data_IF_081355267197
#
_entry.id   IF_081355267197
#
_cell.length_a   1.000
_cell.length_b   1.000
_cell.length_c   1.000
_cell.angle_alpha   90.00
_cell.angle_beta   90.00
_cell.angle_gamma   90.00
#
_symmetry.space_group_name_H-M   'P 1'
#
loop_
_entity.id
_entity.type
_entity.pdbx_description
1 polymer ?
#
# COMPACT_ATOMS: atom_id res chain seq x y z
N UNK A 1 -2.05 -10.17 -12.70
CA UNK A 1 -0.55 -8.50 -12.00
C UNK A 1 0.21 -9.43 -10.93
N UNK A 2 -0.31 -10.30 -9.80
CA UNK A 2 0.25 -10.54 -8.61
C UNK A 2 0.13 -12.16 -8.90
N UNK A 3 1.12 -12.93 -9.11
CA UNK A 3 1.52 -14.33 -8.90
C UNK A 3 2.16 -14.70 -7.48
N UNK A 4 2.32 -15.48 -6.58
CA UNK A 4 2.67 -16.20 -5.40
C UNK A 4 2.70 -17.93 -5.87
N UNK A 5 3.59 -18.49 -5.94
CA UNK A 5 3.79 -20.15 -6.26
C UNK A 5 4.49 -20.71 -4.83
N UNK A 6 3.70 -20.91 -4.10
CA UNK A 6 4.39 -21.82 -3.00
C UNK A 6 5.13 -21.65 -2.11
N UNK A 7 5.03 -20.00 -1.92
CA UNK A 7 5.80 -19.60 -1.06
C UNK A 7 5.95 -19.91 1.02
N UNK A 8 6.94 -20.11 0.93
CA UNK A 8 7.65 -20.48 2.74
C UNK A 8 8.50 -19.10 2.99
N UNK A 9 8.33 -18.31 4.48
CA UNK A 9 9.28 -17.46 5.09
C UNK A 9 9.36 -17.31 6.38
N UNK A 10 10.84 -17.77 6.80
CA UNK A 10 11.22 -18.22 7.94
C UNK A 10 12.29 -16.43 8.36
N UNK A 11 11.40 -15.66 9.64
CA UNK A 11 12.24 -14.93 10.05
C UNK A 11 13.42 -15.88 10.68
N UNK A 12 14.67 -15.17 10.53
CA UNK A 12 15.72 -15.65 11.32
C UNK A 12 15.71 -15.66 12.97
N UNK A 13 14.96 -14.76 13.85
CA UNK A 13 14.71 -14.93 14.97
C UNK A 13 13.81 -15.78 15.51
N UNK A 14 13.05 -16.52 14.32
CA UNK A 14 11.81 -17.43 14.22
C UNK A 14 12.25 -18.75 13.94
N UNK A 15 11.83 -20.26 14.74
CA UNK A 15 11.85 -21.50 14.54
C UNK A 15 10.92 -22.40 13.52
N UNK A 16 9.70 -21.28 13.44
CA UNK A 16 8.60 -22.03 12.74
C UNK A 16 8.53 -20.69 11.48
N UNK A 17 8.46 -21.27 10.11
CA UNK A 17 8.15 -20.10 8.99
C UNK A 17 6.74 -19.60 9.46
N UNK A 18 6.79 -18.11 9.37
CA UNK A 18 5.47 -17.49 9.05
C UNK A 18 4.61 -17.24 7.88
N UNK A 19 5.45 -17.66 6.88
CA UNK A 19 4.07 -17.99 5.48
C UNK A 19 5.06 -19.53 5.22
N UNK A 20 3.88 -20.20 5.02
CA UNK A 20 3.97 -21.53 5.04
C UNK A 20 3.29 -22.02 3.38
N UNK A 21 3.74 -22.66 2.70
CA UNK A 21 3.16 -23.09 0.96
C UNK A 21 1.98 -22.41 0.57
N UNK A 22 2.27 -20.70 0.86
CA UNK A 22 1.49 -19.92 0.16
C UNK A 22 1.06 -19.66 -1.16
N UNK A 23 0.32 -20.24 -1.61
CA UNK A 23 -0.21 -19.78 -3.09
C UNK A 23 -1.08 -18.54 -3.63
N UNK A 24 -1.03 -17.94 -3.79
CA UNK A 24 -2.03 -16.88 -4.51
C UNK A 24 -2.15 -16.26 -5.92
N UNK A 25 -2.95 -16.02 -6.79
CA UNK A 25 -3.18 -15.04 -8.23
C UNK A 25 -4.12 -14.16 -7.97
N UNK A 26 -3.40 -13.12 -8.25
CA UNK A 26 -4.60 -12.04 -8.27
C UNK A 26 -3.87 -10.90 -9.84
N UNK A 27 -5.56 -11.20 -10.39
CA UNK A 27 -5.41 -10.74 -11.99
C UNK A 27 -5.36 -9.12 -12.12
N UNK A 28 -4.92 -8.47 -13.00
CA UNK A 28 -4.87 -7.21 -12.66
C UNK A 28 -6.46 -6.39 -13.03
N UNK A 29 -6.38 -5.37 -12.58
CA UNK A 29 -8.02 -4.32 -12.02
C UNK A 29 -8.85 -5.42 -11.14
N UNK A 30 -8.43 -6.59 -10.52
CA UNK A 30 -8.59 -7.41 -9.20
C UNK A 30 -8.54 -6.62 -8.03
N UNK A 31 -9.75 -6.61 -7.41
CA UNK A 31 -10.03 -6.25 -5.88
C UNK A 31 -10.15 -7.08 -4.67
N UNK A 32 -9.14 -7.35 -3.96
CA UNK A 32 -8.85 -9.03 -3.26
C UNK A 32 -9.11 -8.58 -1.72
N UNK A 33 -9.99 -8.81 -0.78
CA UNK A 33 -9.95 -8.47 0.52
C UNK A 33 -9.10 -10.26 1.44
N UNK A 34 -8.51 -9.95 2.07
CA UNK A 34 -7.66 -10.78 2.82
C UNK A 34 -7.73 -10.81 3.66
N UNK A 35 -8.57 -11.54 4.41
CA UNK A 35 -8.94 -11.49 6.30
C UNK A 35 -8.32 -12.49 6.87
N UNK A 36 -7.87 -12.11 8.02
CA UNK A 36 -7.39 -13.17 9.17
C UNK A 36 -7.37 -12.75 10.33
N UNK A 37 -6.80 -13.73 11.13
CA UNK A 37 -6.41 -13.57 13.10
C UNK A 37 -5.11 -12.61 12.75
N UNK A 38 -4.78 -11.74 14.31
CA UNK A 38 -3.15 -11.23 14.21
C UNK A 38 -2.46 -12.36 14.05
N UNK A 39 -1.31 -12.38 13.95
CA UNK A 39 -0.09 -13.27 14.14
C UNK A 39 -0.34 -14.01 12.59
N UNK A 40 -0.97 -14.03 11.90
CA UNK A 40 -0.84 -15.35 10.67
C UNK A 40 -0.20 -14.75 9.50
N UNK A 41 0.53 -13.85 9.43
CA UNK A 41 1.79 -14.09 8.44
C UNK A 41 1.21 -12.59 7.68
N UNK A 42 0.02 -11.89 7.72
CA UNK A 42 -0.40 -10.75 7.06
C UNK A 42 0.56 -9.75 6.60
N UNK A 43 1.20 -9.02 7.58
CA UNK A 43 1.97 -7.86 7.76
C UNK A 43 3.43 -8.68 6.48
N UNK A 44 3.26 -9.81 7.05
CA UNK A 44 4.53 -10.75 6.37
C UNK A 44 4.73 -10.67 4.96
N UNK A 45 2.84 -10.85 4.33
CA UNK A 45 2.84 -11.39 3.27
C UNK A 45 2.95 -9.74 2.37
N UNK A 46 2.29 -8.77 2.95
CA UNK A 46 2.42 -7.63 2.75
C UNK A 46 3.91 -7.02 2.13
N UNK A 47 5.19 -7.35 3.26
CA UNK A 47 6.58 -7.23 3.14
C UNK A 47 6.85 -8.17 2.08
N UNK A 48 6.34 -9.23 1.78
CA UNK A 48 7.21 -10.35 0.59
C UNK A 48 6.33 -9.48 -0.75
N UNK A 49 5.30 -9.31 -0.85
CA UNK A 49 4.55 -8.57 -2.07
C UNK A 49 5.38 -7.43 -2.66
N UNK A 50 5.80 -6.11 -1.50
CA UNK A 50 6.64 -4.96 -1.60
C UNK A 50 7.79 -5.43 -1.82
N UNK A 51 8.71 -6.29 -1.77
CA UNK A 51 10.03 -6.65 -1.83
C UNK A 51 10.43 -6.71 -0.84
N UNK A 52 10.12 -6.23 0.54
CA UNK A 52 10.67 -5.83 1.12
C UNK A 52 11.67 -6.90 2.41
N UNK A 53 11.22 -8.35 1.93
CA UNK A 53 11.97 -9.48 2.58
C UNK A 53 12.89 -9.82 1.87
N UNK A 54 13.22 -9.20 0.47
CA UNK A 54 14.34 -9.41 -0.29
C UNK A 54 15.83 -8.89 0.15
N UNK A 55 15.53 -8.17 1.55
CA UNK A 55 16.75 -7.92 2.02
C UNK A 55 17.63 -8.75 2.67
N UNK A 56 18.70 -8.42 2.19
CA UNK A 56 19.82 -9.56 2.82
C UNK A 56 19.62 -9.82 4.10
N UNK A 57 19.56 -10.49 4.72
CA UNK A 57 19.61 -11.00 6.30
C UNK A 57 18.18 -10.75 7.22
N UNK A 58 16.90 -10.30 6.51
CA UNK A 58 15.92 -10.76 7.25
C UNK A 58 15.10 -12.02 7.72
N UNK A 59 15.36 -12.73 6.88
CA UNK A 59 14.79 -14.38 6.77
C UNK A 59 15.66 -15.15 5.50
N UNK A 60 14.65 -16.55 5.89
CA UNK A 60 14.40 -17.44 4.26
C UNK A 60 13.48 -17.26 3.33
N UNK A 61 13.27 -17.04 2.45
CA UNK A 61 12.14 -17.16 1.17
C UNK A 61 12.65 -18.50 0.40
N UNK A 62 11.47 -18.88 0.44
CA UNK A 62 11.32 -20.28 -0.34
C UNK A 62 10.05 -19.94 -0.78
N UNK A 63 10.41 -20.96 -2.64
CA UNK A 63 9.19 -20.67 -3.18
C UNK A 63 9.38 -19.22 -4.75
N UNK A 64 8.74 -18.81 -4.80
CA UNK A 64 8.35 -17.74 -5.91
C UNK A 64 7.65 -16.69 -5.75
N UNK A 65 7.73 -15.19 -6.17
CA UNK A 65 6.71 -13.90 -6.14
C UNK A 65 6.96 -13.29 -7.66
N UNK A 66 6.01 -13.09 -8.54
CA UNK A 66 5.90 -12.50 -9.42
C UNK A 66 4.75 -11.65 -9.59
N UNK A 67 5.57 -9.92 -9.92
CA UNK A 67 5.12 -9.27 -10.33
C UNK A 67 4.83 -9.08 -11.74
N UNK A 68 3.46 -8.60 -12.96
CA UNK A 68 3.56 -8.17 -13.66
C UNK A 68 4.20 -9.57 -14.59
N UNK A 69 4.13 -10.72 -14.27
CA UNK A 69 5.11 -11.96 -15.10
C UNK A 69 6.91 -11.87 -14.63
N UNK A 70 7.26 -11.15 -14.38
CA UNK A 70 8.74 -10.65 -13.85
C UNK A 70 8.86 -11.47 -12.01
N UNK A 71 10.25 -12.46 -12.12
CA UNK A 71 10.10 -12.28 -10.79
C UNK A 71 10.88 -11.69 -9.94
N UNK A 72 10.46 -11.50 -8.55
CA UNK A 72 11.07 -10.21 -7.49
C UNK A 72 12.66 -10.31 -6.97
N UNK A 73 12.88 -12.10 -7.49
CA UNK A 73 14.26 -12.21 -6.54
C UNK A 73 15.22 -11.12 -7.85
N UNK A 74 14.86 -11.15 -9.29
CA UNK A 74 15.16 -10.29 -10.50
C UNK A 74 15.03 -8.89 -10.85
N UNK A 75 14.43 -8.15 -9.79
CA UNK A 75 13.88 -6.94 -9.47
C UNK A 75 14.22 -6.54 -8.96
N UNK A 76 15.13 -5.16 -8.65
CA UNK A 76 15.36 -3.88 -8.24
C UNK A 76 14.47 -3.30 -6.94
N UNK A 77 14.41 -2.80 -6.11
CA UNK A 77 13.71 -2.12 -5.11
C UNK A 77 12.81 -1.04 -5.81
N UNK A 78 13.35 -0.01 -6.47
CA UNK A 78 12.81 0.60 -7.31
C UNK A 78 12.31 0.37 -8.07
N UNK A 79 12.06 -1.07 -8.89
CA UNK A 79 11.23 -1.59 -9.72
C UNK A 79 10.20 -2.28 -9.06
N UNK A 80 9.85 -2.18 -8.17
CA UNK A 80 9.35 -2.86 -7.05
C UNK A 80 8.08 -2.04 -6.62
N UNK A 81 8.69 -0.97 -6.43
CA UNK A 81 8.36 0.71 -5.64
C UNK A 81 7.91 1.22 -6.93
N UNK A 82 8.16 1.11 -8.37
CA UNK A 82 7.08 1.65 -9.33
C UNK A 82 6.34 0.95 -9.40
N UNK A 83 5.65 -0.14 -9.50
CA UNK A 83 4.74 -1.16 -9.32
C UNK A 83 3.55 -1.24 -8.16
N UNK A 84 4.34 -1.70 -7.34
CA UNK A 84 3.35 -1.65 -6.19
C UNK A 84 3.58 -0.65 -4.81
N UNK A 85 2.14 0.42 -4.60
CA UNK A 85 2.17 1.22 -3.60
C UNK A 85 1.74 0.65 -2.22
N UNK A 86 2.48 0.54 -1.53
CA UNK A 86 2.22 0.32 -0.30
C UNK A 86 1.40 1.19 0.75
N UNK A 87 0.18 0.41 1.73
CA UNK A 87 -0.02 2.01 2.76
C UNK A 87 -0.09 1.22 4.01
N UNK A 88 0.49 1.76 5.26
CA UNK A 88 0.81 0.74 6.37
C UNK A 88 -0.64 0.91 6.64
N UNK A 89 -1.09 0.46 8.22
CA UNK A 89 -1.70 0.55 9.04
C UNK A 89 -1.63 1.62 9.96
N UNK A 90 -0.73 2.47 10.56
CA UNK A 90 -0.23 3.62 11.03
C UNK A 90 0.06 4.59 10.00
N UNK A 91 -0.73 5.76 9.43
CA UNK A 91 -0.38 6.80 8.49
C UNK A 91 0.99 7.27 9.21
N UNK A 92 1.05 7.54 10.87
CA UNK A 92 2.11 8.20 11.17
C UNK A 92 3.17 7.22 11.31
N UNK A 93 3.11 6.18 10.76
CA UNK A 93 4.56 5.79 10.32
C UNK A 93 4.78 5.86 9.31
N UNK A 94 4.20 6.61 8.07
CA UNK A 94 4.39 6.97 6.65
C UNK A 94 4.65 8.22 6.60
N UNK A 95 4.29 9.10 7.06
CA UNK A 95 3.71 10.57 6.69
C UNK A 95 4.63 11.32 7.62
N UNK A 96 5.84 12.09 6.93
CA UNK A 96 6.84 12.49 7.58
C UNK A 96 6.95 13.80 7.26
N UNK A 97 6.81 14.70 6.21
CA UNK A 97 6.46 15.96 5.96
C UNK A 97 5.60 17.03 6.85
N UNK A 98 6.12 18.24 6.11
CA UNK A 98 5.73 19.73 7.13
C UNK A 98 4.27 19.65 6.59
N UNK A 99 4.42 19.50 5.66
CA UNK A 99 2.37 19.72 4.92
C UNK A 99 1.70 18.93 4.00
N UNK A 100 0.73 18.87 3.87
CA UNK A 100 0.30 17.70 3.05
C UNK A 100 0.70 17.34 1.06
N UNK A 101 0.51 18.98 0.74
CA UNK A 101 1.44 18.96 -0.60
C UNK A 101 3.11 18.90 -0.44
N UNK A 102 3.97 18.49 0.76
CA UNK A 102 5.22 17.87 0.40
C UNK A 102 4.88 16.80 0.45
N UNK A 103 4.49 16.26 1.70
CA UNK A 103 4.02 14.46 1.43
C UNK A 103 3.71 14.12 0.19
N UNK A 104 3.25 14.91 -0.70
CA UNK A 104 2.54 14.38 -1.53
C UNK A 104 3.32 14.16 -2.77
N UNK A 105 4.35 15.51 -2.55
CA UNK A 105 5.01 15.76 -3.93
C UNK A 105 6.38 14.99 -3.79
N UNK A 106 6.80 14.65 -2.09
CA UNK A 106 8.10 13.82 -2.00
C UNK A 106 8.39 12.90 -2.95
N UNK A 107 7.67 11.90 -3.25
CA UNK A 107 8.13 10.91 -4.40
C UNK A 107 8.11 11.72 -6.27
N UNK A 108 7.62 12.58 -6.89
CA UNK A 108 7.90 12.93 -7.66
C UNK A 108 9.35 14.16 -8.29
N UNK A 109 9.44 14.71 -6.66
CA UNK A 109 10.83 15.34 -6.11
C UNK A 109 11.79 14.64 -6.53
N UNK A 110 11.59 13.28 -5.68
CA UNK A 110 13.09 12.17 -5.65
C UNK A 110 13.00 11.95 -7.59
N UNK A 111 12.21 11.91 -7.77
CA UNK A 111 12.32 11.97 -9.63
C UNK A 111 12.83 12.87 -10.36
N UNK A 112 12.97 13.59 -9.80
CA UNK A 112 13.55 15.06 -10.38
C UNK A 112 12.79 15.91 -11.39
N UNK A 113 11.31 16.25 -11.48
CA UNK A 113 10.20 16.84 -12.04
C UNK A 113 9.99 18.11 -11.74
N UNK A 114 9.51 18.94 -12.42
CA UNK A 114 9.51 20.34 -12.59
C UNK A 114 8.43 20.48 -11.48
N UNK A 115 8.83 21.50 -10.58
CA UNK A 115 7.88 21.87 -9.65
C UNK A 115 6.34 22.39 -10.29
N UNK A 116 6.10 22.54 -11.32
CA UNK A 116 5.09 23.42 -11.97
C UNK A 116 4.32 22.12 -12.21
N UNK A 117 4.68 20.88 -12.51
CA UNK A 117 4.30 19.43 -12.88
C UNK A 117 4.02 18.77 -11.77
N UNK A 118 4.89 18.74 -10.57
CA UNK A 118 4.30 18.15 -9.16
C UNK A 118 3.23 19.07 -8.86
N UNK A 119 2.73 20.40 -8.57
CA UNK A 119 2.16 21.13 -8.03
C UNK A 119 0.56 20.86 -8.78
N UNK A 120 0.69 20.48 -10.05
CA UNK A 120 -0.88 20.07 -10.82
C UNK A 120 -1.22 18.60 -10.41
N UNK A 121 0.29 17.67 -10.62
CA UNK A 121 0.07 16.23 -10.16
C UNK A 121 -0.72 16.28 -8.57
N UNK A 122 -0.11 17.01 -7.95
CA UNK A 122 -0.29 16.93 -6.18
C UNK A 122 -1.64 17.37 -6.14
N UNK A 123 -2.54 18.53 -6.62
CA UNK A 123 -3.45 18.62 -6.74
C UNK A 123 -4.67 18.12 -6.91
N UNK A 124 -4.60 17.01 -8.27
CA UNK A 124 -5.18 15.60 -8.75
C UNK A 124 -5.61 15.17 -8.15
N UNK A 125 -4.47 14.39 -7.31
CA UNK A 125 -4.53 13.49 -6.65
C UNK A 125 -5.10 14.04 -5.02
N UNK A 126 -5.31 15.20 -4.50
CA UNK A 126 -5.69 15.54 -3.54
C UNK A 126 -7.28 15.83 -3.63
N UNK A 127 -7.15 16.26 -5.01
CA UNK A 127 -8.73 15.85 -5.31
C UNK A 127 -9.56 14.34 -5.10
N UNK A 128 -8.81 13.78 -5.57
CA UNK A 128 -9.33 12.27 -5.87
C UNK A 128 -9.11 11.87 -4.56
N UNK A 129 -8.56 11.74 -3.46
CA UNK A 129 -9.03 11.79 -2.54
C UNK A 129 -9.41 12.14 -1.01
N UNK A 130 -9.94 13.71 -1.67
CA UNK A 130 -11.26 14.30 -0.54
C UNK A 130 -10.59 14.96 -0.09
N UNK A 131 -9.08 15.66 -0.07
CA UNK A 131 -8.42 16.59 0.39
C UNK A 131 -8.11 17.72 -0.59
N UNK A 132 -9.00 18.19 -1.36
CA UNK A 132 -8.34 19.65 -1.65
C UNK A 132 -9.29 20.90 -0.84
N UNK A 133 -7.97 21.69 -1.07
CA UNK A 133 -8.02 22.37 -0.21
C UNK A 133 -7.28 22.47 1.63
N UNK A 134 -6.32 21.50 0.95
CA UNK A 134 -5.44 21.10 2.72
C UNK A 134 -4.35 21.00 1.91
N UNK A 135 -4.07 21.95 0.97
CA UNK A 135 -2.44 21.61 0.38
C UNK A 135 -1.32 22.35 1.46
N UNK A 136 -2.03 23.14 1.86
CA UNK A 136 -0.18 24.02 2.86
C UNK A 136 -0.75 23.89 4.41
N UNK A 137 -1.95 22.60 4.39
CA UNK A 137 -1.74 22.66 5.91
C UNK A 137 -0.96 21.52 6.79
N UNK A 138 -0.80 21.77 8.21
CA UNK A 138 -0.08 21.02 8.69
C UNK A 138 -0.13 19.43 8.73
N UNK A 139 0.25 18.36 8.31
CA UNK A 139 -0.05 17.11 8.57
C UNK A 139 -0.75 16.60 9.67
N UNK A 140 0.18 17.06 11.02
CA UNK A 140 -0.34 17.25 12.53
C UNK A 140 -1.77 17.70 12.40
N UNK A 141 -2.36 18.72 12.16
CA UNK A 141 -3.84 19.13 12.09
C UNK A 141 -5.01 18.23 11.50
N UNK A 142 -4.25 17.00 10.67
CA UNK A 142 -5.08 16.25 10.00
C UNK A 142 -5.82 15.53 11.25
N UNK A 143 -7.42 14.61 10.74
CA UNK A 143 -8.11 13.56 11.49
C UNK A 143 -6.92 12.01 11.30
N UNK A 144 -7.47 11.27 11.80
CA UNK A 144 -6.87 9.57 11.81
C UNK A 144 -7.48 9.56 10.51
N UNK A 145 -8.75 9.85 9.69
CA UNK A 145 -9.40 9.38 8.36
C UNK A 145 -8.26 10.29 7.25
N UNK A 146 -8.29 11.60 7.60
CA UNK A 146 -7.66 12.57 6.48
C UNK A 146 -5.84 12.25 6.56
N UNK A 147 -5.49 11.60 7.87
CA UNK A 147 -4.47 11.11 7.63
C UNK A 147 -4.04 9.62 6.45
N UNK A 148 -5.17 9.03 7.04
CA UNK A 148 -4.80 7.75 5.50
C UNK A 148 -5.06 7.86 4.56
N UNK A 149 -5.95 8.89 4.45
CA UNK A 149 -6.44 9.63 2.66
C UNK A 149 -5.04 10.39 2.33
N UNK A 150 -4.50 10.52 2.73
CA UNK A 150 -3.08 11.57 2.77
C UNK A 150 -1.91 10.59 2.11
N UNK A 151 -1.81 9.23 3.58
CA UNK A 151 -0.95 8.10 3.08
C UNK A 151 -1.62 7.32 1.99
N UNK A 152 -2.77 7.38 1.43
CA UNK A 152 -2.99 6.99 0.21
C UNK A 152 -2.50 7.75 -0.96
N UNK A 153 -2.80 9.09 -0.88
CA UNK A 153 -2.21 9.81 -1.78
C UNK A 153 -0.92 9.78 -2.23
N UNK A 154 0.08 9.93 -1.21
CA UNK A 154 1.51 9.78 -1.36
C UNK A 154 1.72 8.69 -2.22
N UNK A 155 1.40 7.59 -2.30
CA UNK A 155 1.09 6.20 -2.99
C UNK A 155 0.58 6.32 -4.07
N UNK A 156 -0.62 7.08 -4.28
CA UNK A 156 -1.04 7.29 -5.62
C UNK A 156 -0.16 8.35 -6.81
N UNK A 157 0.40 9.01 -6.03
CA UNK A 157 1.25 10.21 -7.06
C UNK A 157 2.22 9.46 -7.73
N UNK A 158 2.62 8.24 -7.88
CA UNK A 158 3.25 7.36 -8.13
C UNK A 158 2.77 6.90 -9.47
N UNK A 159 1.44 6.48 -9.36
CA UNK A 159 0.58 5.97 -10.31
C UNK A 159 1.11 4.47 -10.69
N UNK A 160 0.74 3.69 -9.16
CA UNK A 160 1.60 1.55 -9.30
C UNK A 160 0.03 1.20 -9.94
N UNK A 161 0.54 0.32 -10.23
CA UNK A 161 -0.39 -0.87 -10.92
C UNK A 161 -1.21 -1.75 -9.81
N UNK A 162 -0.30 -2.24 -8.97
CA UNK A 162 -1.20 -2.98 -7.54
C UNK A 162 -0.62 -2.31 -6.19
N UNK A 163 -1.94 -2.01 -5.70
CA UNK A 163 -2.37 -1.20 -4.27
C UNK A 163 -2.18 -2.34 -3.38
N UNK A 164 -0.90 -2.12 -2.14
CA UNK A 164 -1.50 -2.88 -0.87
C UNK A 164 -1.78 -2.23 0.22
N UNK A 165 -2.92 -2.36 0.94
CA UNK A 165 -3.60 -1.52 2.24
C UNK A 165 -3.34 -2.65 3.23
N UNK A 166 -2.24 -2.62 4.12
CA UNK A 166 -2.59 -3.54 5.89
C UNK A 166 -3.50 -2.36 6.80
N UNK A 167 -4.40 -3.10 7.24
CA UNK A 167 -5.71 -2.61 8.11
C UNK A 167 -6.07 -0.68 8.19
N UNK A 168 -6.38 -0.88 6.58
CA UNK A 168 -6.38 0.94 6.11
C UNK A 168 -7.79 1.90 7.15
N UNK A 169 -8.91 1.02 7.28
CA UNK A 169 -9.89 1.50 8.30
C UNK A 169 -9.65 1.47 9.75
N UNK A 170 -8.52 0.79 10.42
CA UNK A 170 -8.83 0.14 11.93
C UNK A 170 -8.58 1.88 12.44
N UNK A 171 -8.85 2.65 12.16
CA UNK A 171 -8.44 4.01 12.98
C UNK A 171 -9.55 4.47 12.64
N UNK A 172 -10.68 4.34 11.88
CA UNK A 172 -11.62 5.36 11.36
C UNK A 172 -13.33 5.25 11.97
N UNK A 173 -13.74 6.46 12.04
CA UNK A 173 -15.11 6.09 12.58
C UNK A 173 -16.55 5.39 11.05
N UNK A 174 -17.28 4.51 11.79
CA UNK A 174 -17.96 4.01 10.56
C UNK A 174 -18.01 4.49 9.20
N UNK A 175 -18.88 6.14 9.83
CA UNK A 175 -18.81 6.75 8.46
C UNK A 175 -17.41 7.43 7.49
N UNK A 176 -16.61 7.29 8.38
CA UNK A 176 -14.97 7.37 7.55
C UNK A 176 -14.87 5.80 6.81
N UNK A 177 -14.82 4.56 7.26
CA UNK A 177 -14.85 4.11 6.74
C UNK A 177 -15.75 3.46 5.45
N UNK A 178 -17.34 3.76 5.18
CA UNK A 178 -17.56 3.66 4.00
C UNK A 178 -17.28 4.66 3.43
N UNK A 179 -16.86 6.05 3.38
CA UNK A 179 -16.71 6.85 2.56
C UNK A 179 -14.71 6.27 1.79
N UNK A 180 -13.89 5.65 2.76
CA UNK A 180 -13.02 5.30 2.15
C UNK A 180 -13.03 3.92 0.98
N UNK A 181 -13.79 2.95 1.82
CA UNK A 181 -13.83 1.61 0.67
C UNK A 181 -14.56 2.11 -0.44
N UNK A 182 -15.87 3.20 -0.77
CA UNK A 182 -15.62 3.69 -2.01
C UNK A 182 -14.86 4.74 -2.72
N UNK A 183 -13.97 5.24 -1.87
CA UNK A 183 -12.91 5.60 -2.92
C UNK A 183 -12.08 4.49 -3.38
N UNK A 184 -11.68 3.44 -2.50
CA UNK A 184 -10.67 2.25 -3.21
C UNK A 184 -11.91 1.62 -4.23
N UNK A 185 -13.09 1.23 -4.06
CA UNK A 185 -14.00 1.10 -5.15
C UNK A 185 -13.60 1.91 -6.37
N UNK A 186 -13.62 3.04 -6.34
CA UNK A 186 -13.75 3.70 -7.55
C UNK A 186 -12.19 4.03 -8.55
N UNK A 187 -10.88 3.82 -7.32
CA UNK A 187 -9.67 3.96 -7.68
C UNK A 187 -9.63 1.92 -8.63
N UNK A 188 -10.28 1.41 -8.06
CA UNK A 188 -10.06 0.30 -8.97
C UNK A 188 -10.56 0.33 -10.26
N UNK A 189 -12.19 0.74 -10.41
CA UNK A 189 -12.86 0.35 -11.45
C UNK A 189 -12.87 2.08 -12.41
N UNK A 190 -12.66 2.91 -12.22
CA UNK A 190 -11.83 3.92 -13.13
C UNK A 190 -10.61 4.22 -13.34
N UNK A 191 -9.62 3.82 -12.55
CA UNK A 191 -8.37 3.71 -12.93
C UNK A 191 -7.70 2.63 -13.20
N UNK A 192 -8.58 1.27 -12.82
CA UNK A 192 -8.39 -0.10 -13.28
C UNK A 192 -6.85 -0.56 -12.16
N UNK A 193 -6.83 0.16 -11.18
CA UNK A 193 -6.03 -0.14 -10.36
C UNK A 193 -5.94 -1.50 -9.72
N UNK A 194 -5.11 -2.29 -9.34
CA UNK A 194 -4.83 -3.72 -8.54
C UNK A 194 -5.38 -3.55 -7.28
N UNK A 195 -6.08 -3.92 -6.35
CA UNK A 195 -6.13 -4.08 -5.06
C UNK A 195 -6.05 -4.59 -4.16
N UNK A 196 -5.21 -4.98 -3.18
CA UNK A 196 -5.18 -5.78 -2.00
C UNK A 196 -5.52 -5.35 -0.70
N UNK A 197 -6.70 -5.81 -0.20
CA UNK A 197 -7.17 -5.00 1.13
C UNK A 197 -6.83 -6.20 2.26
N UNK A 198 -5.99 -6.33 3.17
CA UNK A 198 -5.24 -6.62 4.34
C UNK A 198 -6.22 -6.38 5.48
N UNK A 199 -6.86 -7.27 5.92
CA UNK A 199 -8.12 -6.56 7.73
C UNK A 199 -8.03 -7.75 8.48
N UNK A 200 -8.47 -7.49 9.36
CA UNK A 200 -8.73 -8.37 10.84
C UNK A 200 -9.62 -8.64 10.84
N UNK A 201 -10.17 -9.94 10.98
CA UNK A 201 -11.47 -10.45 11.05
C UNK A 201 -12.35 -10.20 12.17
N UNK A 202 -11.64 -9.80 13.25
CA UNK A 202 -12.67 -8.90 14.16
C UNK A 202 -13.98 -7.45 13.71
N UNK A 203 -13.17 -7.43 12.55
CA UNK A 203 -13.77 -6.31 11.84
C UNK A 203 -14.80 -6.55 10.78
N UNK A 204 -14.79 -7.69 10.49
CA UNK A 204 -15.76 -8.24 9.29
C UNK A 204 -16.67 -8.41 10.46
N UNK A 205 -17.64 -7.29 10.87
CA UNK A 205 -19.22 -7.81 10.76
C UNK A 205 -19.99 -6.62 9.39
N UNK A 206 -20.45 -8.37 9.22
CA UNK A 206 -21.17 -8.50 7.90
C UNK A 206 -22.76 -8.66 8.72
#
# INVERSE_FOLDING_TARGET
MLRISDVSYRYKTRKIPTLKHLSLHVTEGEMLLLAGCSGCGKSTLIKAVSGLLNTAGAGELDGKIYLNNKDTAEMTPEDIGILVGTVYQSPDDQLFAMTVSDEVGFALENQGLDENIISVEVQKVLERVGLAGFEQNSIHTLSGGQRQRLALASVLITKPKLLVLDEPVSQMNPQGVEDFLQLLVSLNRIDGITIIVVEHLSLIHI
#
